data_IF_094839305665
#
_entry.id   IF_094839305665
#
_cell.length_a   1.000
_cell.length_b   1.000
_cell.length_c   1.000
_cell.angle_alpha   90.00
_cell.angle_beta   90.00
_cell.angle_gamma   90.00
#
_symmetry.space_group_name_H-M   'P 1'
#
loop_
_entity.id
_entity.type
_entity.pdbx_description
1 polymer ?
#
# COMPACT_ATOMS: atom_id res chain seq x y z
N UNK A 1 47.86 67.59 -1.88
CA UNK A 1 48.14 66.45 -1.68
C UNK A 1 47.21 65.77 -0.24
N UNK A 2 46.16 65.00 -0.90
CA UNK A 2 45.07 64.10 0.58
C UNK A 2 44.03 63.73 -0.27
N UNK A 3 44.28 62.31 -1.16
CA UNK A 3 42.87 61.38 -1.71
C UNK A 3 42.78 60.67 -0.81
N UNK A 4 41.06 60.46 -1.15
CA UNK A 4 40.18 59.70 -0.64
C UNK A 4 40.78 58.42 -0.22
N UNK A 5 40.82 57.35 0.71
CA UNK A 5 40.37 56.20 0.73
C UNK A 5 39.16 55.92 0.74
N UNK A 6 38.09 55.52 -0.01
CA UNK A 6 37.15 54.80 0.17
C UNK A 6 37.65 53.35 0.85
N UNK A 7 37.20 52.77 2.22
CA UNK A 7 37.81 51.28 2.19
C UNK A 7 36.31 50.68 1.93
N UNK A 8 36.02 49.81 0.68
CA UNK A 8 35.72 48.58 0.66
C UNK A 8 35.53 47.75 1.37
N UNK A 9 33.92 47.21 2.47
CA UNK A 9 34.07 46.35 2.97
C UNK A 9 33.81 45.52 2.42
N UNK A 10 34.40 44.58 2.16
CA UNK A 10 34.31 43.18 1.71
C UNK A 10 33.13 41.82 2.20
N UNK A 11 32.20 42.34 2.32
CA UNK A 11 31.03 41.31 3.32
C UNK A 11 31.58 40.14 2.50
N UNK A 12 32.32 39.13 3.19
CA UNK A 12 32.21 37.33 2.44
C UNK A 12 31.13 37.02 3.22
N UNK A 13 30.33 36.72 1.71
CA UNK A 13 28.98 35.86 2.34
C UNK A 13 29.40 34.43 2.51
N UNK A 14 29.85 34.39 4.16
CA UNK A 14 29.74 33.35 4.33
C UNK A 14 28.83 32.31 3.90
N UNK A 15 29.31 31.33 2.98
CA UNK A 15 28.45 30.06 2.69
C UNK A 15 28.66 29.27 4.00
N UNK A 16 27.81 29.22 4.99
CA UNK A 16 27.47 28.12 5.89
C UNK A 16 27.19 26.85 5.55
N UNK A 17 28.51 26.26 4.22
CA UNK A 17 27.93 24.95 4.10
C UNK A 17 27.40 24.45 5.66
N UNK A 18 25.72 24.14 5.56
CA UNK A 18 25.61 23.47 6.80
C UNK A 18 26.43 21.56 6.27
N UNK A 19 27.20 21.45 7.24
CA UNK A 19 27.34 20.38 7.36
C UNK A 19 26.83 19.52 7.39
N UNK A 20 26.20 18.89 6.11
CA UNK A 20 25.41 17.48 6.22
C UNK A 20 26.42 16.66 6.93
N UNK A 21 25.86 16.34 8.21
CA UNK A 21 26.40 15.44 9.11
C UNK A 21 26.90 13.83 8.08
N UNK A 22 28.30 14.37 8.13
CA UNK A 22 28.61 12.67 7.66
C UNK A 22 29.13 11.91 8.56
N UNK A 23 28.17 11.97 9.09
CA UNK A 23 27.84 10.86 9.90
C UNK A 23 27.86 10.06 9.18
N UNK A 24 28.65 9.06 8.87
CA UNK A 24 28.21 7.62 8.82
C UNK A 24 28.19 6.90 10.19
N UNK A 25 27.38 6.76 10.57
CA UNK A 25 26.16 5.92 12.14
C UNK A 25 26.53 4.49 11.55
N UNK A 26 27.70 4.03 10.45
CA UNK A 26 27.82 2.81 11.35
C UNK A 26 28.60 2.52 12.91
N UNK A 27 27.84 1.80 13.55
CA UNK A 27 27.77 1.09 15.02
C UNK A 27 27.83 1.74 16.39
N UNK A 28 26.38 2.21 15.98
CA UNK A 28 26.12 2.96 17.29
C UNK A 28 24.85 2.37 18.45
N UNK A 29 24.97 0.85 17.43
CA UNK A 29 24.63 -0.29 18.55
C UNK A 29 25.47 -1.09 19.36
N UNK A 30 25.06 -1.35 20.83
CA UNK A 30 25.72 -1.78 21.74
C UNK A 30 26.44 -3.21 21.65
N UNK A 31 27.29 -3.66 22.25
CA UNK A 31 28.34 -4.94 22.07
C UNK A 31 27.07 -6.08 21.61
N UNK A 32 27.29 -7.04 20.60
CA UNK A 32 26.41 -8.19 19.52
C UNK A 32 24.85 -7.39 19.23
N UNK A 33 24.95 -6.35 18.95
CA UNK A 33 23.55 -5.59 18.11
C UNK A 33 24.66 -5.52 17.05
N UNK A 34 23.10 -5.29 15.76
CA UNK A 34 23.55 -4.57 14.36
C UNK A 34 22.32 -3.94 14.29
N UNK A 35 22.47 -2.66 13.56
CA UNK A 35 21.82 -1.46 13.25
C UNK A 35 21.22 -2.12 12.07
N UNK A 36 19.54 -1.98 12.58
CA UNK A 36 18.20 -2.34 11.39
C UNK A 36 17.81 -1.22 10.73
N UNK A 37 18.06 -0.55 9.45
CA UNK A 37 17.96 0.57 8.87
C UNK A 37 16.57 0.86 8.60
N UNK A 38 16.14 -0.52 8.08
CA UNK A 38 14.15 -0.43 7.89
C UNK A 38 13.33 0.26 8.78
N UNK A 39 13.93 -0.39 10.09
CA UNK A 39 13.29 0.16 11.20
C UNK A 39 14.08 0.90 12.27
N UNK A 40 14.85 1.33 11.91
CA UNK A 40 15.92 2.19 12.88
C UNK A 40 15.79 1.30 14.55
N UNK A 41 16.49 0.31 14.16
CA UNK A 41 16.41 -0.15 15.36
C UNK A 41 17.86 -1.09 15.37
N UNK A 42 18.36 -1.55 17.01
CA UNK A 42 19.52 -1.91 17.01
C UNK A 42 18.84 -3.52 17.20
N UNK A 43 19.12 -4.88 16.83
CA UNK A 43 18.89 -5.93 16.34
C UNK A 43 19.76 -6.84 17.31
N UNK A 44 19.55 -7.82 18.03
CA UNK A 44 20.81 -8.82 18.56
C UNK A 44 21.03 -9.81 17.36
N UNK A 45 22.24 -9.81 17.27
CA UNK A 45 23.01 -10.78 16.09
C UNK A 45 22.66 -12.37 16.92
N UNK A 46 21.73 -12.76 15.89
CA UNK A 46 21.17 -14.19 15.88
C UNK A 46 19.61 -14.13 16.21
N UNK A 47 18.87 -15.29 16.58
CA UNK A 47 17.84 -15.21 16.92
C UNK A 47 16.93 -15.57 17.97
N UNK A 48 17.74 -14.76 19.21
CA UNK A 48 17.76 -14.99 20.63
C UNK A 48 15.87 -14.70 21.11
N UNK A 49 15.53 -13.59 20.23
CA UNK A 49 14.12 -13.18 20.09
C UNK A 49 13.20 -14.06 19.27
N UNK A 50 13.45 -14.82 18.74
CA UNK A 50 12.65 -15.38 17.86
C UNK A 50 10.97 -16.00 18.85
N UNK A 51 10.28 -15.97 17.93
CA UNK A 51 9.16 -17.04 18.21
C UNK A 51 8.00 -16.68 17.08
N UNK A 52 7.04 -17.50 17.59
CA UNK A 52 6.04 -17.89 16.56
C UNK A 52 5.15 -17.01 15.82
N UNK A 53 5.23 -16.24 14.25
CA UNK A 53 4.29 -15.20 13.92
C UNK A 53 2.62 -15.45 14.29
N UNK A 54 1.48 -14.73 14.48
CA UNK A 54 0.41 -15.02 14.22
C UNK A 54 -0.33 -15.67 12.98
N UNK A 55 -1.37 -16.21 13.15
CA UNK A 55 -2.16 -16.69 12.51
C UNK A 55 -2.29 -15.67 10.60
N UNK A 56 -1.69 -16.21 9.80
CA UNK A 56 -1.66 -15.65 8.23
C UNK A 56 -0.74 -14.72 8.43
N UNK A 57 0.76 -14.83 9.13
CA UNK A 57 1.68 -14.21 8.81
C UNK A 57 3.10 -14.54 8.99
N UNK A 58 3.59 -15.18 8.33
CA UNK A 58 5.16 -15.81 8.53
C UNK A 58 6.60 -14.68 7.96
N UNK A 59 7.23 -15.00 8.06
CA UNK A 59 8.88 -14.57 7.60
C UNK A 59 9.31 -15.18 6.95
N UNK A 60 9.82 -14.18 5.81
CA UNK A 60 10.46 -14.94 4.43
C UNK A 60 11.72 -15.35 4.60
N UNK A 61 12.90 -16.36 4.03
CA UNK A 61 13.77 -17.13 3.93
C UNK A 61 14.67 -16.57 4.75
N UNK A 62 15.46 -16.85 5.99
CA UNK A 62 16.65 -16.48 6.34
C UNK A 62 15.56 -15.68 7.35
N UNK A 63 14.63 -15.09 7.94
CA UNK A 63 14.14 -13.99 8.56
C UNK A 63 13.05 -14.74 9.55
N UNK A 64 12.84 -14.08 11.03
CA UNK A 64 12.41 -14.34 11.90
C UNK A 64 11.57 -13.63 12.75
N UNK A 65 10.08 -14.08 13.07
CA UNK A 65 9.36 -13.03 13.60
C UNK A 65 9.66 -12.69 15.20
N UNK A 66 10.03 -11.10 15.19
CA UNK A 66 10.86 -11.06 16.80
C UNK A 66 9.68 -10.95 17.60
N UNK A 67 9.92 -11.44 18.75
CA UNK A 67 9.32 -11.53 20.00
C UNK A 67 8.39 -9.75 20.58
N UNK A 68 9.34 -9.26 20.30
CA UNK A 68 9.33 -7.61 21.38
C UNK A 68 8.78 -6.82 20.26
N UNK A 69 9.56 -6.72 19.10
CA UNK A 69 9.04 -5.97 17.87
C UNK A 69 7.46 -6.49 16.90
N UNK A 70 7.10 -7.46 17.18
CA UNK A 70 5.84 -8.02 16.59
C UNK A 70 5.99 -7.69 14.66
N UNK A 71 7.10 -7.99 14.38
CA UNK A 71 7.41 -8.18 13.10
C UNK A 71 8.37 -8.95 12.15
N UNK A 72 9.16 -8.96 11.09
CA UNK A 72 9.76 -10.01 10.86
C UNK A 72 11.26 -9.60 10.50
N UNK A 73 12.33 -9.90 10.96
CA UNK A 73 13.66 -8.91 11.16
C UNK A 73 14.61 -10.28 10.53
N UNK A 74 15.87 -9.77 10.36
CA UNK A 74 16.83 -10.23 9.91
C UNK A 74 17.87 -10.87 11.60
N UNK A 75 18.39 -12.02 11.40
CA UNK A 75 19.60 -12.44 11.98
C UNK A 75 20.85 -11.58 12.05
N UNK A 76 21.11 -11.15 11.31
CA UNK A 76 22.45 -10.75 11.24
C UNK A 76 22.37 -9.28 10.39
N UNK A 77 23.40 -8.49 10.42
CA UNK A 77 23.46 -7.35 9.70
C UNK A 77 24.16 -7.29 8.09
N UNK A 78 24.17 -8.60 7.60
CA UNK A 78 23.84 -9.15 6.31
C UNK A 78 22.80 -10.13 5.76
N UNK A 79 22.27 -9.07 5.83
CA UNK A 79 20.60 -9.60 5.34
C UNK A 79 19.95 -9.26 4.18
N UNK A 80 19.53 -10.13 3.14
CA UNK A 80 19.37 -9.84 1.71
C UNK A 80 17.90 -9.61 2.15
N UNK A 81 16.76 -9.41 0.96
CA UNK A 81 15.57 -9.50 1.47
C UNK A 81 15.08 -10.46 1.82
N UNK A 82 14.19 -10.24 2.39
CA UNK A 82 13.21 -11.46 3.23
C UNK A 82 12.69 -13.12 2.31
N UNK A 83 12.07 -12.42 0.92
CA UNK A 83 11.91 -13.48 0.06
C UNK A 83 11.05 -14.62 0.68
N UNK A 84 9.96 -13.86 0.64
CA UNK A 84 8.42 -14.95 0.98
C UNK A 84 8.36 -16.23 -0.14
N UNK A 85 7.91 -17.27 0.33
CA UNK A 85 7.41 -18.60 0.33
C UNK A 85 6.31 -18.37 -1.19
N UNK A 86 6.36 -18.88 -1.68
CA UNK A 86 4.78 -19.12 -3.00
C UNK A 86 3.79 -19.37 -2.58
N UNK A 87 2.82 -18.63 -3.01
CA UNK A 87 1.39 -17.87 -1.88
C UNK A 87 1.67 -17.03 -1.06
N UNK A 88 2.91 -16.45 -0.64
CA UNK A 88 2.79 -15.30 0.31
C UNK A 88 3.53 -13.84 -0.57
N UNK A 89 3.15 -12.44 -0.01
CA UNK A 89 3.36 -11.20 -0.57
C UNK A 89 4.00 -10.77 0.34
N UNK A 90 5.36 -10.39 0.44
CA UNK A 90 6.03 -9.30 1.44
C UNK A 90 4.93 -8.13 1.83
N UNK A 91 4.51 -7.95 2.82
CA UNK A 91 3.52 -6.17 2.98
C UNK A 91 4.92 -5.71 4.37
N UNK A 92 4.77 -4.23 3.65
CA UNK A 92 5.84 -3.55 4.24
C UNK A 92 5.10 -2.41 5.44
N UNK A 93 4.26 -2.40 5.49
CA UNK A 93 3.28 -2.24 6.76
C UNK A 93 3.27 -2.97 8.01
N UNK A 94 2.98 -4.50 7.74
CA UNK A 94 3.18 -5.01 8.43
C UNK A 94 4.97 -5.63 9.00
N UNK A 95 5.41 -5.69 8.00
CA UNK A 95 6.61 -5.86 7.59
C UNK A 95 6.98 -7.25 8.26
N UNK A 96 6.12 -8.36 7.28
CA UNK A 96 6.28 -9.59 7.27
C UNK A 96 5.71 -10.22 6.07
N UNK A 97 6.15 -11.30 5.61
CA UNK A 97 4.77 -12.01 4.65
C UNK A 97 3.18 -12.19 5.15
N UNK A 98 2.40 -12.29 3.57
CA UNK A 98 1.37 -12.52 4.46
C UNK A 98 0.77 -13.20 3.27
N UNK A 99 -0.09 -14.05 2.92
CA UNK A 99 -1.05 -14.18 1.85
C UNK A 99 -1.11 -13.69 1.21
N UNK A 100 -0.77 -14.07 -0.68
CA UNK A 100 -1.02 -13.52 -1.36
C UNK A 100 -2.17 -13.40 -1.55
N UNK A 101 -2.70 -12.17 -2.75
CA UNK A 101 -4.10 -12.11 -3.12
C UNK A 101 -4.39 -13.13 -3.55
N UNK A 102 -5.48 -13.51 -4.07
CA UNK A 102 -6.24 -15.03 -4.44
C UNK A 102 -6.02 -14.30 -6.26
N UNK A 103 -5.44 -15.43 -7.17
CA UNK A 103 -5.34 -14.91 -8.38
C UNK A 103 -6.83 -13.83 -8.84
N UNK A 104 -6.96 -13.07 -9.47
CA UNK A 104 -8.42 -12.45 -9.89
C UNK A 104 -8.95 -13.57 -11.02
N UNK A 105 -9.96 -13.83 -10.91
CA UNK A 105 -10.57 -14.96 -11.82
C UNK A 105 -10.86 -14.49 -13.21
N UNK A 106 -10.33 -15.97 -14.25
CA UNK A 106 -10.89 -15.66 -15.30
C UNK A 106 -11.87 -15.84 -15.82
N UNK A 107 -12.34 -15.30 -16.89
CA UNK A 107 -13.21 -15.27 -17.70
C UNK A 107 -14.07 -17.40 -17.82
N UNK A 108 -14.87 -17.46 -17.27
CA UNK A 108 -15.00 -19.10 -16.66
C UNK A 108 -14.78 -19.48 -15.99
N UNK A 109 -14.11 -19.12 -15.16
CA UNK A 109 -13.87 -19.37 -13.63
C UNK A 109 -14.79 -18.93 -12.88
N UNK A 110 -15.79 -18.13 -12.67
CA UNK A 110 -16.68 -17.81 -11.84
C UNK A 110 -17.92 -18.93 -11.68
N UNK A 111 -18.22 -19.01 -10.84
CA UNK A 111 -19.00 -20.15 -9.86
C UNK A 111 -20.16 -20.24 -10.79
N UNK A 112 -21.18 -21.21 -10.89
CA UNK A 112 -22.48 -20.96 -11.34
C UNK A 112 -23.40 -19.96 -10.64
N UNK A 113 -23.62 -19.32 -10.49
CA UNK A 113 -24.66 -18.62 -9.36
C UNK A 113 -23.67 -17.17 -9.75
N UNK A 114 -22.63 -17.28 -10.55
CA UNK A 114 -22.04 -15.59 -10.53
C UNK A 114 -21.54 -15.42 -12.10
N UNK A 115 -21.41 -14.29 -12.43
CA UNK A 115 -20.86 -13.69 -14.17
C UNK A 115 -19.56 -13.08 -14.14
N UNK A 116 -18.74 -13.19 -15.06
CA UNK A 116 -17.14 -12.35 -14.99
C UNK A 116 -17.58 -11.04 -15.38
N UNK A 117 -17.40 -9.90 -14.70
CA UNK A 117 -17.12 -9.00 -14.52
C UNK A 117 -15.94 -8.07 -15.65
N UNK A 118 -15.55 -7.92 -16.99
CA UNK A 118 -14.44 -7.95 -17.62
C UNK A 118 -13.56 -6.96 -16.85
N UNK A 119 -14.79 -5.72 -16.52
CA UNK A 119 -14.30 -3.94 -16.17
C UNK A 119 -13.16 -4.02 -14.95
N UNK A 120 -14.04 -4.79 -13.71
CA UNK A 120 -12.86 -4.80 -12.55
C UNK A 120 -12.68 -6.37 -12.62
N UNK A 121 -12.07 -7.22 -13.38
CA UNK A 121 -11.63 -8.54 -13.40
C UNK A 121 -12.35 -9.72 -12.43
N UNK A 122 -13.48 -9.23 -12.38
CA UNK A 122 -14.05 -10.03 -10.73
C UNK A 122 -14.96 -10.93 -11.35
N UNK A 123 -15.68 -11.42 -10.41
CA UNK A 123 -17.00 -11.93 -10.90
C UNK A 123 -18.05 -12.02 -9.34
N UNK A 124 -19.21 -11.27 -10.41
CA UNK A 124 -20.32 -10.98 -9.69
C UNK A 124 -21.57 -11.91 -9.27
N UNK A 125 -22.15 -11.90 -8.30
CA UNK A 125 -23.31 -13.11 -8.12
C UNK A 125 -24.22 -12.29 -8.89
N UNK A 126 -25.39 -13.17 -9.96
CA UNK A 126 -26.68 -13.04 -10.69
C UNK A 126 -27.51 -12.36 -9.44
N UNK A 127 -27.86 -11.37 -10.14
CA UNK A 127 -28.89 -10.63 -9.09
C UNK A 127 -27.99 -9.44 -8.43
N UNK A 128 -26.80 -9.34 -7.97
CA UNK A 128 -26.24 -8.28 -7.35
C UNK A 128 -26.28 -9.17 -5.92
N UNK A 129 -24.97 -8.42 -4.74
CA UNK A 129 -24.88 -8.65 -3.47
C UNK A 129 -26.44 -8.92 -2.44
N UNK A 130 -26.37 -9.77 -2.35
CA UNK A 130 -27.67 -10.17 -1.08
C UNK A 130 -28.56 -9.04 -0.67
N UNK A 131 -27.26 -8.08 0.18
CA UNK A 131 -27.43 -6.92 1.32
C UNK A 131 -26.48 -5.64 0.69
N UNK A 132 -27.06 -5.31 -0.65
CA UNK A 132 -26.31 -4.18 -1.28
C UNK A 132 -26.51 -2.78 -0.63
N UNK A 133 -25.26 -2.26 0.11
CA UNK A 133 -25.51 -0.93 0.59
C UNK A 133 -26.21 0.29 -0.48
N UNK A 134 -26.36 1.27 0.44
CA UNK A 134 -27.08 2.37 -0.28
C UNK A 134 -25.30 3.23 -0.73
N UNK A 135 -25.99 3.97 -1.82
CA UNK A 135 -24.75 4.79 -2.11
C UNK A 135 -24.81 6.05 -1.34
N UNK A 136 -22.91 6.38 -1.19
CA UNK A 136 -23.32 7.75 -0.15
C UNK A 136 -24.20 8.68 -0.93
N UNK A 137 -24.33 10.26 -0.14
CA UNK A 137 -24.95 11.12 -0.54
C UNK A 137 -24.44 11.65 -1.34
N UNK A 138 -25.32 11.84 -3.11
CA UNK A 138 -24.74 12.31 -4.18
C UNK A 138 -24.53 11.31 -4.78
N UNK A 139 -23.92 10.20 -4.80
CA UNK A 139 -23.73 9.14 -5.84
C UNK A 139 -24.95 8.35 -6.16
N UNK A 140 -24.87 7.92 -7.37
CA UNK A 140 -26.15 6.67 -7.61
C UNK A 140 -25.45 5.84 -8.50
N UNK A 141 -26.43 4.91 -8.43
CA UNK A 141 -25.90 3.84 -9.85
C UNK A 141 -27.02 4.07 -10.94
N UNK A 142 -26.96 3.34 -12.06
CA UNK A 142 -27.59 3.39 -13.35
C UNK A 142 -28.23 2.22 -12.95
N UNK A 143 -29.63 2.34 -13.68
CA UNK A 143 -30.72 1.24 -13.88
C UNK A 143 -30.02 -0.15 -14.09
N UNK A 144 -30.36 -0.96 -13.76
CA UNK A 144 -30.00 -2.78 -13.39
C UNK A 144 -28.18 -2.79 -12.69
N UNK A 145 -27.67 -1.51 -12.05
CA UNK A 145 -26.32 -1.81 -11.60
C UNK A 145 -26.97 -1.56 -9.91
N UNK A 146 -26.14 -1.48 -9.19
CA UNK A 146 -25.94 -1.79 -7.40
C UNK A 146 -24.90 -1.45 -7.04
N UNK A 147 -24.96 -0.94 -5.89
CA UNK A 147 -23.92 -0.20 -4.90
C UNK A 147 -22.88 -1.09 -4.22
N UNK A 148 -22.08 -1.66 -4.47
CA UNK A 148 -20.90 -2.68 -3.77
C UNK A 148 -20.04 -1.77 -2.59
N UNK A 149 -19.86 -2.24 -1.80
CA UNK A 149 -18.97 -1.97 -0.58
C UNK A 149 -17.63 -1.56 -0.86
N UNK A 150 -17.33 -1.99 -2.01
CA UNK A 150 -15.96 -1.69 -1.97
C UNK A 150 -16.48 -0.34 -3.12
N UNK A 151 -17.59 0.54 -2.65
CA UNK A 151 -17.42 1.69 -3.23
C UNK A 151 -17.79 2.56 -4.70
N UNK A 152 -18.15 1.09 -5.05
CA UNK A 152 -18.51 1.78 -7.15
C UNK A 152 -19.93 1.12 -6.62
N UNK A 153 -20.13 1.42 -7.91
CA UNK A 153 -21.84 0.62 -8.74
C UNK A 153 -21.05 -0.75 -9.57
N UNK A 154 -21.87 -1.71 -9.79
CA UNK A 154 -21.74 -3.22 -10.53
C UNK A 154 -22.91 -3.67 -11.13
N UNK A 155 -23.00 -3.83 -12.10
CA UNK A 155 -24.15 -4.39 -12.84
C UNK A 155 -24.46 -5.41 -12.30
N UNK A 156 -25.77 -5.75 -12.10
CA UNK A 156 -27.03 -7.12 -11.58
C UNK A 156 -26.36 -8.48 -12.42
N UNK A 157 -25.89 -8.35 -13.91
CA UNK A 157 -26.32 -9.49 -14.96
C UNK A 157 -25.43 -8.72 -16.04
N UNK A 158 -24.94 -10.31 -16.78
CA UNK A 158 -24.12 -9.95 -17.68
C UNK A 158 -24.15 -8.93 -18.85
N UNK A 159 -25.49 -8.93 -19.20
CA UNK A 159 -25.80 -8.27 -20.11
C UNK A 159 -26.74 -6.81 -19.59
N UNK A 160 -25.29 -6.19 -19.26
CA UNK A 160 -25.75 -4.97 -18.37
C UNK A 160 -25.60 -3.29 -19.56
N UNK A 161 -25.47 -3.95 -20.79
CA UNK A 161 -25.40 -2.66 -21.54
C UNK A 161 -25.04 -1.36 -21.33
N UNK A 162 -24.77 -0.09 -21.81
CA UNK A 162 -24.19 0.88 -21.17
C UNK A 162 -24.67 1.46 -19.96
N UNK A 163 -24.32 1.50 -19.12
CA UNK A 163 -24.70 2.77 -18.02
C UNK A 163 -25.50 3.92 -18.17
N UNK A 164 -26.98 3.82 -17.78
CA UNK A 164 -27.51 4.92 -17.97
C UNK A 164 -27.65 5.28 -16.84
N UNK A 165 -27.22 7.07 -16.67
CA UNK A 165 -27.62 7.43 -15.05
C UNK A 165 -29.00 8.49 -15.59
N UNK A 166 -29.73 8.67 -14.48
CA UNK A 166 -30.57 10.30 -14.21
C UNK A 166 -29.86 11.23 -15.37
N UNK A 167 -31.35 11.77 -15.47
CA UNK A 167 -30.40 13.02 -16.20
C UNK A 167 -29.96 13.89 -15.72
N UNK A 168 -29.87 14.21 -14.19
CA UNK A 168 -28.87 15.28 -13.21
C UNK A 168 -27.74 14.57 -13.04
N UNK A 169 -26.87 13.90 -13.29
CA UNK A 169 -26.00 12.96 -13.39
C UNK A 169 -25.74 12.57 -14.54
N UNK A 170 -23.94 12.35 -14.09
CA UNK A 170 -22.92 11.72 -15.51
C UNK A 170 -22.37 10.56 -14.77
N UNK A 171 -22.18 9.64 -15.18
CA UNK A 171 -21.49 8.56 -15.66
C UNK A 171 -20.09 8.57 -15.66
N UNK A 172 -18.88 8.41 -14.62
CA UNK A 172 -17.94 8.53 -13.87
C UNK A 172 -17.37 7.18 -14.60
N UNK A 173 -16.78 6.69 -15.59
CA UNK A 173 -16.18 5.47 -16.46
C UNK A 173 -15.30 5.06 -15.24
N UNK A 174 -14.32 6.08 -14.72
CA UNK A 174 -13.05 5.68 -13.64
C UNK A 174 -13.70 5.11 -12.82
N UNK A 175 -14.54 5.78 -12.40
CA UNK A 175 -14.79 5.26 -10.71
C UNK A 175 -16.23 4.82 -10.99
N UNK A 176 -16.68 4.60 -11.85
CA UNK A 176 -18.18 3.46 -11.75
C UNK A 176 -19.04 3.64 -11.05
N UNK A 177 -19.57 5.14 -11.01
CA UNK A 177 -21.12 5.32 -10.13
C UNK A 177 -21.21 6.74 -10.84
N UNK A 178 -22.47 7.44 -10.73
CA UNK A 178 -22.93 8.45 -11.63
C UNK A 178 -23.06 9.50 -10.45
N UNK A 179 -22.19 10.46 -10.78
CA UNK A 179 -22.36 11.85 -10.23
C UNK A 179 -23.18 13.31 -10.59
N UNK A 180 -23.26 14.44 -9.81
CA UNK A 180 -24.60 15.35 -10.12
C UNK A 180 -23.43 15.62 -10.99
N UNK A 181 -24.18 16.05 -12.27
CA UNK A 181 -23.34 17.14 -13.72
C UNK A 181 -23.48 18.39 -12.50
N UNK A 182 -21.65 18.79 -12.33
CA UNK A 182 -21.75 19.80 -12.56
C UNK A 182 -22.24 21.05 -13.78
N UNK A 183 -22.91 22.16 -12.93
CA UNK A 183 -23.55 23.46 -13.51
C UNK A 183 -22.89 24.13 -13.84
#
# INVERSE_FOLDING_TARGET
>A
MLGLKVSAVLAACASMVAAVPTYKQTDACGYNYFWFAPKGVCLWNGTKDKCDPPAQQNCGKNWYWHKSNKYCVPPTSSYGNAECNDGWNWDDSKYSCVPAPEPAPAPGQCNSTHFYWKTKTTCLPYGGDSTPPSPPNGYQCPDKWYWRSAGHCAPRKPDYGNPDCDNKYTWDKDNLYCTPRRY
#
